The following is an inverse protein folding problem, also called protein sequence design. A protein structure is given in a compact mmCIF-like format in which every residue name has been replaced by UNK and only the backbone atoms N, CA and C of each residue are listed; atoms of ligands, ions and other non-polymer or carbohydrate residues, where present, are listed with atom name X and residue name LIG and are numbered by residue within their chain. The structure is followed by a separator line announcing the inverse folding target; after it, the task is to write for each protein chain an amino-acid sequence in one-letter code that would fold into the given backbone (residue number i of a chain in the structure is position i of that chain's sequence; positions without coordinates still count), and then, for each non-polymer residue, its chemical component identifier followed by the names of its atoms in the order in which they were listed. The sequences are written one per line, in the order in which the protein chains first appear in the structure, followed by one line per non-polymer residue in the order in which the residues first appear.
data_IF_013017403203
#
_entry.id   IF_013017403203
#
_cell.length_a   1.000
_cell.length_b   1.000
_cell.length_c   1.000
_cell.angle_alpha   90.00
_cell.angle_beta   90.00
_cell.angle_gamma   90.00
#
_symmetry.space_group_name_H-M   'P 1'
#
loop_
_entity.id
_entity.type
_entity.pdbx_description
1 polymer ?
#
# COMPACT_ATOMS: atom_id res chain seq x y z
N UNK A 1 11.28 -13.39 -0.20
CA UNK A 1 10.08 -13.28 0.10
C UNK A 1 9.65 -12.50 -0.37
N UNK A 2 8.10 -13.41 -1.29
CA UNK A 2 7.13 -12.05 -1.87
C UNK A 2 6.45 -11.91 -1.28
N UNK A 3 5.99 -10.38 -1.82
CA UNK A 3 5.15 -9.54 -0.70
C UNK A 3 3.84 -9.50 -1.52
N UNK A 4 2.63 -9.24 -1.32
CA UNK A 4 1.48 -9.46 -1.65
C UNK A 4 0.77 -8.39 -0.69
N UNK A 5 -0.71 -7.39 -1.94
CA UNK A 5 -1.52 -6.59 -1.46
C UNK A 5 -2.69 -7.18 -1.75
N UNK A 6 -3.15 -7.45 -0.88
CA UNK A 6 -4.74 -8.08 -0.98
C UNK A 6 -5.97 -6.82 -0.34
N UNK A 7 -6.66 -6.24 -2.06
CA UNK A 7 -7.49 -5.94 -1.74
C UNK A 7 -8.85 -6.80 -1.37
N UNK A 8 -10.08 -5.49 -1.36
CA UNK A 8 -11.56 -6.30 -0.93
C UNK A 8 -11.96 -6.13 -2.49
N UNK A 9 -12.61 -6.63 -2.38
CA UNK A 9 -13.98 -6.58 -3.64
C UNK A 9 -14.40 -5.54 -4.21
N UNK A 10 -14.91 -4.91 -2.85
CA UNK A 10 -15.14 -3.49 -2.90
C UNK A 10 -14.74 -2.96 -3.72
N UNK A 11 -13.04 -2.45 -3.34
CA UNK A 11 -12.37 -1.59 -3.41
C UNK A 11 -12.27 -1.55 -4.89
N UNK A 12 -12.41 -2.29 -5.70
CA UNK A 12 -12.74 -2.37 -7.35
C UNK A 12 -14.16 -2.40 -7.68
N UNK A 13 -14.92 -2.96 -7.34
CA UNK A 13 -16.17 -2.98 -7.54
C UNK A 13 -17.10 -2.19 -7.88
N UNK A 14 -17.04 -1.13 -6.48
CA UNK A 14 -17.76 0.10 -6.29
C UNK A 14 -16.97 1.36 -7.01
N UNK A 15 -15.57 1.48 -7.06
CA UNK A 15 -15.17 2.68 -8.00
C UNK A 15 -14.01 1.57 -9.09
N UNK A 16 -14.51 1.62 -10.58
CA UNK A 16 -13.81 0.46 -11.15
C UNK A 16 -12.04 1.65 -11.26
N UNK A 17 -12.66 2.68 -11.61
CA UNK A 17 -11.68 3.86 -12.33
C UNK A 17 -10.52 3.90 -11.40
N UNK A 18 -10.92 4.79 -9.81
CA UNK A 18 -9.88 4.58 -8.80
C UNK A 18 -9.51 3.31 -8.39
N UNK A 19 -9.98 2.37 -8.21
CA UNK A 19 -9.56 0.95 -8.39
C UNK A 19 -8.40 0.87 -9.05
N UNK A 20 -8.50 1.26 -10.43
CA UNK A 20 -7.27 0.34 -10.94
C UNK A 20 -6.47 1.85 -10.87
N UNK A 21 -6.66 2.92 -10.94
CA UNK A 21 -5.27 3.86 -10.37
C UNK A 21 -5.01 3.47 -9.02
N UNK A 22 -5.54 2.80 -8.09
CA UNK A 22 -4.41 2.70 -7.05
C UNK A 22 -3.91 1.26 -7.15
N UNK A 23 -4.45 0.15 -8.21
CA UNK A 23 -3.67 -1.11 -8.51
C UNK A 23 -2.10 -0.47 -8.98
N UNK A 24 -1.91 0.45 -9.60
CA UNK A 24 -1.23 1.15 -10.46
C UNK A 24 0.23 1.17 -9.41
N UNK A 25 -0.45 2.30 -8.45
CA UNK A 25 0.23 2.57 -7.57
C UNK A 25 0.69 1.31 -6.28
N UNK A 26 -0.14 0.59 -5.99
CA UNK A 26 0.20 -0.68 -5.48
C UNK A 26 1.40 -1.73 -6.16
N UNK A 27 1.03 -2.06 -6.86
CA UNK A 27 2.31 -2.61 -7.94
C UNK A 27 3.94 -1.80 -7.62
N UNK A 28 4.14 -0.49 -7.00
CA UNK A 28 5.38 0.29 -7.53
C UNK A 28 5.64 -0.37 -6.09
N UNK A 29 4.93 -0.90 -5.04
CA UNK A 29 5.58 -1.52 -3.83
C UNK A 29 4.97 -3.16 -3.09
N UNK A 30 4.47 -3.22 -3.71
CA UNK A 30 4.33 -4.55 -3.85
C UNK A 30 4.60 -5.45 -5.13
N UNK A 31 4.76 -7.08 -5.11
CA UNK A 31 5.88 -8.17 -5.83
C UNK A 31 4.43 -8.24 -6.68
N UNK A 32 3.17 -8.56 -6.15
CA UNK A 32 2.16 -8.79 -7.02
C UNK A 32 0.65 -8.16 -5.98
N UNK A 33 -0.47 -8.40 -6.87
CA UNK A 33 -1.47 -8.27 -5.84
C UNK A 33 -2.65 -9.22 -5.55
N UNK A 34 -3.72 -8.88 -5.08
CA UNK A 34 -4.50 -10.00 -5.19
C UNK A 34 -6.03 -9.70 -4.67
N UNK A 35 -7.11 -10.47 -4.58
CA UNK A 35 -8.35 -10.30 -4.12
C UNK A 35 -8.56 -11.85 -3.22
N UNK A 36 -9.66 -11.91 -2.34
CA UNK A 36 -9.81 -13.19 -1.55
C UNK A 36 -11.23 -13.86 -2.41
N UNK A 37 -11.79 -13.10 -3.34
CA UNK A 37 -13.28 -13.57 -4.40
C UNK A 37 -12.95 -13.47 -5.48
N UNK A 38 -11.68 -13.40 -6.27
CA UNK A 38 -11.49 -12.95 -7.45
C UNK A 38 -12.53 -12.93 -8.81
N UNK A 39 -12.91 -14.52 -8.55
CA UNK A 39 -14.30 -14.98 -9.49
C UNK A 39 -15.09 -14.39 -9.26
N UNK A 40 -15.81 -13.57 -7.93
CA UNK A 40 -17.26 -13.42 -8.06
C UNK A 40 -16.72 -11.81 -8.71
N UNK A 41 -15.92 -11.01 -8.40
CA UNK A 41 -15.40 -9.88 -9.26
C UNK A 41 -14.93 -9.92 -10.83
N UNK A 42 -14.57 -10.56 -11.47
CA UNK A 42 -14.69 -11.41 -12.35
C UNK A 42 -15.72 -11.21 -13.13
N UNK A 43 -16.52 -11.69 -12.78
CA UNK A 43 -17.96 -12.21 -13.03
C UNK A 43 -18.92 -11.22 -13.02
N UNK A 44 -18.56 -10.52 -11.90
CA UNK A 44 -19.39 -9.07 -12.02
C UNK A 44 -19.07 -8.20 -12.35
N UNK A 45 -17.62 -7.73 -12.73
CA UNK A 45 -17.40 -7.33 -14.16
C UNK A 45 -17.69 -7.51 -15.40
N UNK A 46 -17.91 -8.76 -15.91
CA UNK A 46 -18.24 -9.27 -17.11
C UNK A 46 -19.75 -9.07 -17.72
N UNK A 47 -20.75 -9.31 -16.50
CA UNK A 47 -22.14 -8.76 -16.49
C UNK A 47 -22.22 -7.53 -16.54
N UNK A 48 -21.66 -6.49 -16.51
CA UNK A 48 -21.74 -5.28 -16.66
C UNK A 48 -20.75 -4.28 -17.64
N UNK A 49 -19.97 -5.51 -18.56
CA UNK A 49 -18.89 -5.29 -19.63
C UNK A 49 -19.74 -3.97 -20.95
N UNK A 50 -20.70 -4.14 -20.65
CA UNK A 50 -21.91 -3.35 -21.70
C UNK A 50 -21.26 -1.55 -21.06
N UNK A 51 -20.63 -1.41 -20.15
CA UNK A 51 -20.16 0.30 -19.66
C UNK A 51 -19.01 0.24 -19.51
N UNK A 52 -18.36 1.22 -20.37
CA UNK A 52 -16.88 1.32 -20.80
C UNK A 52 -16.09 0.84 -19.07
N UNK A 53 -16.37 1.47 -18.13
CA UNK A 53 -15.34 1.90 -17.28
C UNK A 53 -15.50 0.39 -15.98
N UNK A 54 -16.60 -0.42 -16.35
CA UNK A 54 -16.36 -1.89 -15.86
C UNK A 54 -15.59 -2.97 -16.71
N UNK A 55 -16.08 -2.75 -18.13
CA UNK A 55 -14.94 -3.50 -19.56
C UNK A 55 -13.61 -3.40 -19.35
N UNK A 56 -13.37 -1.85 -19.03
CA UNK A 56 -11.87 -1.50 -18.65
C UNK A 56 -11.44 -1.75 -17.65
N UNK A 57 -12.12 -2.12 -16.53
CA UNK A 57 -11.36 -2.91 -15.23
C UNK A 57 -11.09 -4.28 -15.62
N UNK A 58 -12.03 -5.27 -15.94
CA UNK A 58 -11.88 -6.66 -16.45
C UNK A 58 -10.83 -6.42 -16.96
N UNK A 59 -10.66 -5.56 -18.57
CA UNK A 59 -9.66 -5.92 -19.23
C UNK A 59 -7.92 -5.43 -18.72
N UNK A 60 -7.89 -4.36 -18.27
CA UNK A 60 -6.77 -4.44 -16.76
C UNK A 60 -6.49 -5.79 -15.78
N UNK A 61 -7.97 -6.35 -15.32
CA UNK A 61 -7.48 -7.66 -14.36
C UNK A 61 -6.66 -8.27 -14.93
N UNK A 62 -7.56 -9.05 -16.34
CA UNK A 62 -7.28 -10.13 -16.89
C UNK A 62 -5.54 -9.44 -17.11
N UNK A 63 -5.24 -8.70 -17.80
CA UNK A 63 -3.89 -8.62 -18.11
C UNK A 63 -3.27 -8.85 -16.82
N UNK A 64 -3.28 -7.98 -15.75
CA UNK A 64 -2.56 -8.35 -14.61
C UNK A 64 -2.51 -9.79 -14.49
N UNK A 65 -3.08 -10.31 -14.31
CA UNK A 65 -3.59 -11.62 -14.08
C UNK A 65 -2.34 -12.63 -15.26
N UNK A 66 -2.78 -12.54 -16.40
CA UNK A 66 -1.91 -13.05 -17.47
C UNK A 66 -0.40 -12.60 -17.15
N UNK A 67 -0.07 -11.42 -16.57
CA UNK A 67 1.39 -10.99 -16.30
C UNK A 67 1.98 -11.61 -14.98
N UNK A 68 1.18 -12.44 -14.21
CA UNK A 68 1.40 -12.93 -13.09
C UNK A 68 1.23 -12.12 -12.15
N UNK A 69 0.97 -11.02 -11.85
CA UNK A 69 1.08 -9.60 -10.84
C UNK A 69 -0.36 -9.29 -10.54
N UNK A 70 -1.12 -10.20 -10.61
CA UNK A 70 -2.82 -10.15 -10.04
C UNK A 70 -3.02 -11.59 -9.64
N UNK A 71 -3.50 -12.14 -8.08
CA UNK A 71 -3.65 -13.66 -8.09
C UNK A 71 -4.90 -13.87 -6.91
N UNK A 72 -5.60 -14.32 -6.67
CA UNK A 72 -6.52 -14.83 -6.14
C UNK A 72 -5.81 -15.53 -4.30
N UNK A 73 -5.91 -15.15 -3.22
CA UNK A 73 -5.62 -15.00 -2.50
C UNK A 73 -5.47 -16.78 -1.57
N UNK A 74 -6.59 -17.23 -1.96
CA UNK A 74 -6.61 -19.16 -1.35
C UNK A 74 -5.65 -19.51 -2.07
N UNK A 75 -5.18 -19.56 -3.38
CA UNK A 75 -4.22 -19.80 -4.15
C UNK A 75 -2.51 -19.70 -3.52
N UNK A 76 -2.78 -18.78 -2.62
CA UNK A 76 -1.11 -18.54 -1.69
C UNK A 76 -1.12 -19.12 -0.31
N UNK A 77 -1.83 -20.15 -0.16
CA UNK A 77 -2.48 -20.76 0.99
C UNK A 77 -1.63 -21.85 0.84
N UNK A 78 -0.99 -22.50 2.06
CA UNK A 78 -0.50 -23.93 1.65
C UNK A 78 -1.24 -24.97 2.66
N UNK A 79 -1.93 -26.11 1.91
CA UNK A 79 -1.86 -27.46 3.14
C UNK A 79 -1.38 -27.29 4.16
N UNK A 80 -1.49 -27.72 5.36
CA UNK A 80 -1.21 -27.89 6.91
C UNK A 80 -1.42 -27.24 8.19
N UNK A 81 -1.08 -27.48 9.05
CA UNK A 81 -1.64 -26.80 10.34
C UNK A 81 -1.32 -25.44 10.42
N UNK A 82 -2.46 -24.68 10.12
CA UNK A 82 -2.81 -23.26 10.15
C UNK A 82 -2.77 -22.95 11.94
N UNK A 83 -1.92 -22.18 12.04
CA UNK A 83 -1.58 -21.37 13.06
C UNK A 83 -2.79 -20.29 13.32
N UNK A 84 -3.73 -20.47 13.43
CA UNK A 84 -4.46 -19.20 14.28
C UNK A 84 -4.75 -18.81 15.55
N UNK A 85 -4.11 -17.69 16.07
CA UNK A 85 -4.53 -17.19 17.37
C UNK A 85 -5.51 -16.62 17.79
N UNK A 86 -5.84 -16.77 19.07
CA UNK A 86 -6.88 -16.77 19.69
C UNK A 86 -7.88 -15.18 19.12
N UNK A 87 -7.16 -14.26 18.75
CA UNK A 87 -7.57 -13.09 17.73
C UNK A 87 -8.54 -13.48 16.19
N UNK A 88 -7.36 -14.38 15.94
CA UNK A 88 -7.83 -14.96 14.48
C UNK A 88 -9.29 -15.69 14.49
N UNK A 89 -9.36 -16.64 15.53
CA UNK A 89 -10.51 -17.59 15.76
C UNK A 89 -11.66 -16.40 16.55
N UNK A 90 -11.30 -15.19 17.49
CA UNK A 90 -12.51 -14.39 17.26
C UNK A 90 -13.28 -13.80 16.02
N UNK A 91 -12.45 -13.41 15.18
CA UNK A 91 -12.68 -12.86 13.77
C UNK A 91 -13.29 -13.97 12.93
N UNK A 92 -12.96 -15.00 13.14
CA UNK A 92 -13.62 -16.55 12.33
C UNK A 92 -15.37 -16.74 12.67
N UNK A 93 -15.03 -16.11 14.30
CA UNK A 93 -16.60 -16.76 14.75
C UNK A 93 -17.38 -15.40 14.39
N UNK A 94 -16.74 -14.24 14.25
CA UNK A 94 -17.40 -12.92 14.33
C UNK A 94 -17.97 -12.81 12.48
N UNK A 95 -16.93 -13.06 11.91
CA UNK A 95 -17.53 -13.19 10.41
C UNK A 95 -18.23 -14.29 9.94
N UNK A 96 -18.17 -15.61 10.49
CA UNK A 96 -19.87 -16.47 10.80
C UNK A 96 -21.06 -16.13 11.45
N UNK A 97 -20.74 -15.29 12.37
CA UNK A 97 -22.63 -14.90 12.95
C UNK A 97 -22.91 -13.66 11.73
N UNK A 98 -21.85 -12.78 11.36
CA UNK A 98 -22.23 -11.28 10.06
C UNK A 98 -22.74 -12.58 8.91
N UNK A 99 -22.24 -13.25 8.33
CA UNK A 99 -22.91 -13.93 7.14
C UNK A 99 -23.81 -15.02 7.49
N UNK A 100 -23.94 -15.58 8.98
CA UNK A 100 -25.37 -15.75 9.29
C UNK A 100 -26.69 -14.88 9.13
N UNK A 101 -26.58 -13.88 9.58
CA UNK A 101 -27.00 -12.54 9.81
C UNK A 101 -27.75 -12.43 8.39
N UNK A 102 -26.55 -11.77 7.87
CA UNK A 102 -26.74 -11.77 6.52
C UNK A 102 -27.84 -12.42 5.32
N UNK A 103 -27.30 -14.08 5.66
CA UNK A 103 -27.93 -15.08 5.24
C UNK A 103 -29.48 -15.19 5.73
N UNK A 104 -29.71 -14.88 6.57
CA UNK A 104 -31.31 -14.33 6.93
C UNK A 104 -31.74 -13.17 6.76
N UNK A 105 -31.38 -12.59 5.99
CA UNK A 105 -32.10 -11.00 5.36
C UNK A 105 -32.89 -11.60 4.32
N UNK A 106 -34.27 -11.41 4.27
CA UNK A 106 -35.40 -11.36 2.77
C UNK A 106 -34.92 -10.30 1.71
N UNK A 107 -35.23 -10.70 0.92
CA UNK A 107 -34.85 -9.39 -0.23
C UNK A 107 -35.25 -8.13 0.27
N UNK A 108 -36.19 -8.03 0.87
CA UNK A 108 -36.71 -6.45 1.34
C UNK A 108 -35.60 -5.51 2.22
N UNK A 109 -34.85 -6.23 2.39
CA UNK A 109 -33.63 -5.91 3.37
C UNK A 109 -32.04 -5.51 2.13
N UNK A 110 -32.19 -4.98 1.57
CA UNK A 110 -31.46 -5.46 0.39
C UNK A 110 -29.98 -4.40 1.03
N UNK A 111 -30.66 -2.94 1.05
CA UNK A 111 -29.31 -1.96 1.55
C UNK A 111 -28.64 -2.96 2.80
N UNK A 112 -28.97 -3.18 3.63
CA UNK A 112 -28.41 -4.20 4.82
C UNK A 112 -27.72 -5.02 4.44
N UNK A 113 -28.32 -6.26 3.27
CA UNK A 113 -27.74 -7.44 3.20
C UNK A 113 -26.30 -6.69 1.99
N UNK A 114 -26.45 -5.79 1.38
CA UNK A 114 -25.38 -4.91 1.06
C UNK A 114 -24.16 -4.65 2.04
N UNK A 115 -24.18 -3.68 2.98
CA UNK A 115 -23.85 -3.39 4.13
C UNK A 115 -22.85 -4.79 4.61
N UNK A 116 -23.84 -5.47 4.92
CA UNK A 116 -23.11 -6.76 5.84
C UNK A 116 -21.92 -7.65 5.05
N UNK A 117 -22.95 -7.97 3.51
CA UNK A 117 -21.61 -8.23 2.36
C UNK A 117 -20.39 -7.54 2.17
N UNK A 118 -20.05 -6.07 2.39
CA UNK A 118 -19.03 -5.10 2.59
C UNK A 118 -18.44 -5.39 4.01
N UNK A 119 -18.62 -5.49 5.02
CA UNK A 119 -18.54 -6.30 5.86
C UNK A 119 -17.65 -7.12 6.07
N UNK A 120 -18.44 -8.27 5.95
CA UNK A 120 -17.72 -9.79 5.49
C UNK A 120 -16.52 -9.58 4.26
N UNK A 121 -16.93 -8.86 3.28
CA UNK A 121 -15.30 -8.32 2.55
C UNK A 121 -14.18 -7.91 3.01
N UNK A 122 -14.41 -6.94 4.25
CA UNK A 122 -13.25 -6.61 4.92
C UNK A 122 -12.28 -7.31 5.95
N UNK A 123 -13.54 -8.05 6.22
CA UNK A 123 -12.76 -8.98 7.84
C UNK A 123 -12.16 -10.30 7.30
N UNK A 124 -12.95 -11.15 6.17
CA UNK A 124 -12.77 -12.09 4.99
C UNK A 124 -11.22 -11.96 4.88
N UNK A 125 -11.30 -10.76 4.50
CA UNK A 125 -9.85 -10.40 3.83
C UNK A 125 -8.79 -10.55 4.43
N UNK A 126 -8.74 -9.64 5.95
CA UNK A 126 -7.75 -9.69 7.09
C UNK A 126 -7.60 -10.72 7.39
N UNK A 127 -8.52 -11.93 7.84
CA UNK A 127 -8.67 -13.30 8.28
C UNK A 127 -7.89 -14.06 7.05
N UNK A 128 -8.45 -14.31 5.83
CA UNK A 128 -7.36 -15.11 5.37
C UNK A 128 -5.97 -14.28 4.99
N UNK A 129 -5.60 -13.32 4.57
CA UNK A 129 -4.25 -12.59 4.75
C UNK A 129 -3.33 -13.59 6.20
N UNK A 130 -4.27 -13.09 6.94
CA UNK A 130 -3.36 -14.09 8.37
C UNK A 130 -2.93 -15.36 8.46
N UNK A 131 -4.01 -16.13 7.68
CA UNK A 131 -3.97 -17.54 7.64
C UNK A 131 -2.72 -18.04 6.48
N UNK A 132 -3.00 -17.04 5.68
CA UNK A 132 -1.48 -16.92 4.09
C UNK A 132 -0.48 -16.76 4.72
N UNK A 133 -0.11 -16.01 5.66
CA UNK A 133 1.05 -15.69 6.89
C UNK A 133 1.52 -16.53 7.40
N UNK A 134 0.82 -17.36 8.02
CA UNK A 134 1.00 -18.40 8.44
C UNK A 134 1.13 -19.75 8.11
N UNK A 135 0.47 -19.73 7.21
CA UNK A 135 0.77 -21.33 6.75
C UNK A 135 1.65 -21.11 5.15
N UNK A 136 2.45 -20.10 5.09
CA UNK A 136 3.23 -19.59 3.68
C UNK A 136 4.98 -18.82 3.95
N UNK A 137 5.51 -19.69 4.50
CA UNK A 137 6.80 -18.46 4.93
C UNK A 137 7.37 -17.56 3.82
N UNK A 138 6.99 -17.94 2.34
CA UNK A 138 7.50 -17.38 1.31
C UNK A 138 7.13 -16.31 0.66
N UNK A 139 5.95 -16.02 1.41
CA UNK A 139 5.15 -15.00 1.16
C UNK A 139 4.62 -14.27 1.91
N UNK A 140 4.30 -12.47 2.08
CA UNK A 140 4.22 -11.72 3.23
C UNK A 140 2.93 -11.05 2.46
N UNK A 141 1.85 -11.25 2.94
CA UNK A 141 0.31 -10.85 2.67
C UNK A 141 -0.04 -9.92 3.17
N UNK A 142 -0.33 -8.10 3.33
CA UNK A 142 -1.20 -7.39 3.78
C UNK A 142 -2.34 -6.88 3.42
N UNK A 143 -3.51 -6.58 4.19
CA UNK A 143 -4.73 -6.49 3.59
C UNK A 143 -4.92 -4.85 3.59
N UNK A 144 -5.33 -4.60 2.09
CA UNK A 144 -6.07 -3.02 2.07
C UNK A 144 -7.37 -2.62 2.79
N UNK A 145 -7.60 -2.99 3.65
CA UNK A 145 -9.15 -2.43 4.02
C UNK A 145 -9.22 -0.82 4.08
N UNK A 146 -10.57 0.02 4.13
CA UNK A 146 -10.79 1.02 4.19
C UNK A 146 -11.50 1.20 5.66
N UNK A 147 -11.50 0.12 6.36
CA UNK A 147 -11.82 0.51 7.95
C UNK A 147 -10.84 -0.63 8.89
N UNK A 148 -10.21 0.03 9.22
CA UNK A 148 -9.18 -0.80 10.34
C UNK A 148 -10.05 -0.92 11.72
N UNK A 149 -11.20 0.09 11.84
CA UNK A 149 -11.84 0.03 13.42
C UNK A 149 -12.85 -0.62 13.76
N UNK A 150 -13.30 -1.86 12.83
CA UNK A 150 -13.86 -2.73 12.74
C UNK A 150 -14.12 -3.85 14.17
N UNK A 151 -12.85 -3.81 14.55
CA UNK A 151 -12.27 -5.02 15.29
C UNK A 151 -10.71 -4.55 15.78
N UNK A 152 -10.16 -4.07 16.65
CA UNK A 152 -9.37 -4.10 17.31
C UNK A 152 -7.95 -5.12 17.19
N UNK A 153 -7.84 -5.75 15.96
CA UNK A 153 -6.82 -6.82 15.55
C UNK A 153 -5.37 -6.21 15.37
N UNK A 154 -4.76 -6.12 16.33
CA UNK A 154 -3.22 -6.11 16.40
C UNK A 154 -2.78 -6.24 15.36
N UNK A 155 -2.10 -5.22 14.38
CA UNK A 155 -1.40 -4.88 13.34
C UNK A 155 -0.09 -5.10 13.75
N UNK A 156 0.45 -6.18 12.65
CA UNK A 156 2.07 -6.28 13.17
C UNK A 156 2.71 -5.14 12.69
N UNK A 157 4.06 -4.66 13.34
CA UNK A 157 4.95 -4.06 12.50
C UNK A 157 4.95 -3.70 10.95
N UNK A 158 5.34 -4.79 10.44
CA UNK A 158 5.51 -4.95 9.11
C UNK A 158 4.07 -4.29 8.37
N UNK A 159 3.34 -4.91 8.98
CA UNK A 159 2.33 -4.62 8.19
C UNK A 159 1.86 -3.22 8.55
N UNK A 160 1.82 -2.58 9.50
CA UNK A 160 1.77 -1.15 9.99
C UNK A 160 2.96 -0.16 9.19
N UNK A 161 4.09 -0.53 8.57
CA UNK A 161 5.12 0.37 7.70
C UNK A 161 4.86 0.02 6.47
N UNK A 162 4.13 -1.25 6.01
CA UNK A 162 3.77 -1.03 4.16
C UNK A 162 2.79 -0.36 4.75
N UNK A 163 1.54 0.14 5.39
CA UNK A 163 0.41 0.39 5.36
C UNK A 163 0.76 2.25 5.20
N UNK A 164 1.91 2.86 6.28
CA UNK A 164 2.47 3.69 6.06
C UNK A 164 2.97 4.28 4.81
N UNK A 165 3.89 3.54 4.26
CA UNK A 165 5.24 3.84 3.24
C UNK A 165 4.07 3.89 1.68
N UNK A 166 3.15 2.88 2.07
CA UNK A 166 1.80 2.74 0.69
C UNK A 166 1.37 4.44 0.57
N UNK A 167 1.16 4.98 1.78
CA UNK A 167 0.44 6.52 1.87
C UNK A 167 1.47 7.45 1.35
N UNK A 168 2.58 7.13 1.68
CA UNK A 168 3.70 7.95 0.98
C UNK A 168 3.88 8.29 -0.63
N UNK A 169 3.29 6.46 -1.26
CA UNK A 169 3.76 6.44 -2.55
C UNK A 169 2.73 7.42 -3.47
N UNK A 170 3.23 7.84 -4.51
CA UNK A 170 2.38 8.79 -5.36
C UNK A 170 1.36 8.03 -5.84
N UNK A 171 0.01 8.36 -6.61
CA UNK A 171 -0.35 7.52 -7.40
C UNK A 171 0.06 8.08 -8.78
N UNK A 172 0.10 7.35 -9.95
CA UNK A 172 0.36 7.77 -10.89
C UNK A 172 -0.06 8.23 -11.98
N UNK A 173 0.22 9.02 -12.84
CA UNK A 173 -1.19 10.25 -13.93
C UNK A 173 -2.23 8.87 -14.02
N UNK A 174 -3.09 9.01 -14.54
CA UNK A 174 -4.18 7.98 -14.42
C UNK A 174 -4.13 7.18 -16.20
N UNK A 175 -3.39 8.40 -16.63
CA UNK A 175 -3.21 7.83 -18.37
C UNK A 175 -1.75 6.96 -18.35
N UNK A 176 -1.02 6.57 -17.42
CA UNK A 176 0.51 5.88 -17.03
C UNK A 176 -0.61 4.28 -17.41
N UNK A 177 0.68 3.48 -18.65
CA UNK A 177 0.48 2.42 -19.08
C UNK A 177 0.70 1.60 -17.92
N UNK A 178 0.32 0.35 -18.19
CA UNK A 178 0.57 -1.02 -16.74
C UNK A 178 2.31 -0.74 -17.61
N UNK A 179 2.44 -1.09 -18.56
CA UNK A 179 3.77 -1.92 -19.20
C UNK A 179 4.99 -0.52 -18.07
N UNK A 180 4.65 0.59 -18.36
CA UNK A 180 5.61 1.58 -17.75
C UNK A 180 5.73 1.00 -15.98
N UNK A 181 4.75 0.89 -15.58
CA UNK A 181 4.50 0.63 -13.79
C UNK A 181 5.32 -1.03 -13.77
N UNK A 182 5.71 -2.14 -14.76
CA UNK A 182 6.14 -3.20 -15.09
C UNK A 182 7.23 -2.98 -15.26
N UNK A 183 7.99 -2.24 -16.32
CA UNK A 183 9.46 -1.97 -16.77
C UNK A 183 9.91 -0.90 -15.54
N UNK A 184 9.11 0.18 -14.97
CA UNK A 184 9.93 0.36 -13.71
C UNK A 184 10.70 -0.70 -12.13
N UNK A 185 9.26 -1.51 -12.25
CA UNK A 185 9.89 -2.60 -11.06
C UNK A 185 10.66 -3.23 -11.70
N UNK A 186 11.29 -3.35 -13.07
CA UNK A 186 11.84 -4.36 -13.65
C UNK A 186 13.44 -3.55 -13.71
N UNK A 187 13.49 -2.63 -13.44
CA UNK A 187 14.61 -1.19 -13.58
C UNK A 187 15.45 -1.50 -12.55
N UNK A 188 16.99 -1.39 -12.74
CA UNK A 188 17.81 -2.22 -11.75
C UNK A 188 17.90 -0.90 -10.57
N UNK A 189 18.01 0.46 -11.12
CA UNK A 189 18.09 1.46 -9.68
C UNK A 189 17.01 1.00 -8.96
N UNK A 190 15.85 1.11 -9.73
CA UNK A 190 14.18 1.17 -8.21
C UNK A 190 14.13 -0.11 -7.71
N UNK A 191 14.54 -1.29 -8.54
CA UNK A 191 15.04 -2.77 -7.94
C UNK A 191 15.90 -2.30 -6.39
N UNK A 192 16.76 -1.71 -6.83
CA UNK A 192 17.82 -1.89 -5.40
C UNK A 192 17.64 -0.89 -4.64
N UNK A 193 16.29 0.29 -4.61
CA UNK A 193 15.86 1.32 -3.47
C UNK A 193 14.46 0.57 -3.12
N UNK A 194 14.16 -0.31 -4.01
CA UNK A 194 12.76 -0.95 -3.43
C UNK A 194 13.37 -1.57 -2.03
N UNK A 195 14.02 -2.63 -2.76
CA UNK A 195 14.86 -3.85 -1.38
C UNK A 195 15.52 -3.00 -0.27
N UNK A 196 16.78 -1.84 -0.65
CA UNK A 196 16.73 -1.34 0.40
C UNK A 196 15.64 -0.95 1.53
N UNK A 197 14.42 -0.24 0.60
CA UNK A 197 13.16 0.21 1.83
C UNK A 197 12.32 -1.27 2.07
N UNK A 198 12.64 -2.51 1.25
CA UNK A 198 11.77 -3.78 2.34
C UNK A 198 12.93 -4.18 3.03
N UNK A 199 14.62 -3.77 3.15
CA UNK A 199 15.40 -4.13 4.44
C UNK A 199 15.22 -3.76 5.41
N UNK A 200 14.92 -2.63 5.01
CA UNK A 200 14.39 -1.56 6.59
C UNK A 200 13.31 -1.81 7.12
N UNK A 201 12.26 -2.32 6.53
CA UNK A 201 11.12 -3.12 6.72
C UNK A 201 10.90 -3.81 8.04
N UNK A 202 12.16 -5.03 7.41
CA UNK A 202 12.69 -6.15 7.87
C UNK A 202 13.05 -6.16 9.18
N UNK A 203 14.06 -5.11 9.26
CA UNK A 203 14.97 -4.77 10.33
C UNK A 203 13.84 -4.08 11.32
N UNK A 204 13.06 -3.49 11.12
CA UNK A 204 12.05 -2.81 12.63
C UNK A 204 11.36 -4.03 13.63
N UNK A 205 11.67 -3.14 14.50
CA UNK A 205 11.67 -4.42 15.83
C UNK A 205 9.74 -4.41 15.83
N UNK A 206 9.81 -6.08 16.37
CA UNK A 206 8.33 -6.35 16.68
C UNK A 206 7.07 -5.72 17.81
N UNK A 207 6.26 -5.87 17.59
CA UNK A 207 5.16 -4.58 18.53
C UNK A 207 6.10 -3.35 18.59
N UNK A 208 6.06 -2.95 17.93
CA UNK A 208 6.47 -1.24 17.59
C UNK A 208 5.25 -0.51 17.66
N UNK A 209 5.24 0.21 18.46
CA UNK A 209 3.55 1.72 18.61
C UNK A 209 3.72 2.65 16.92
N UNK A 210 2.60 2.64 16.48
CA UNK A 210 1.99 3.64 15.11
C UNK A 210 3.05 4.90 15.33
N UNK A 211 3.12 5.05 16.43
CA UNK A 211 2.95 6.85 16.74
C UNK A 211 5.06 6.59 16.27
N UNK A 212 5.59 5.91 17.55
CA UNK A 212 7.05 5.44 17.30
C UNK A 212 7.61 5.24 16.03
N UNK A 213 7.01 4.33 14.98
CA UNK A 213 6.86 3.85 14.04
C UNK A 213 7.02 4.99 12.85
N UNK A 214 5.76 5.71 13.59
CA UNK A 214 6.21 7.04 12.56
C UNK A 214 7.49 7.93 12.81
N UNK A 215 7.30 8.48 13.63
CA UNK A 215 8.96 9.10 14.34
C UNK A 215 9.98 8.38 13.58
N UNK A 216 10.09 7.24 13.66
CA UNK A 216 11.12 6.53 12.91
C UNK A 216 11.34 6.72 11.57
N UNK A 217 10.18 6.62 10.77
CA UNK A 217 10.41 7.24 9.32
C UNK A 217 10.41 8.71 9.30
N UNK A 218 10.02 9.64 10.02
CA UNK A 218 10.61 11.06 9.84
C UNK A 218 11.53 11.14 10.20
N UNK A 219 12.52 10.89 11.29
CA UNK A 219 13.97 10.37 11.64
C UNK A 219 14.40 9.97 10.18
N UNK A 220 14.21 9.25 9.33
CA UNK A 220 14.77 8.61 8.38
C UNK A 220 15.16 9.80 7.22
N UNK A 221 13.65 10.53 6.96
CA UNK A 221 12.99 11.53 5.71
C UNK A 221 13.94 12.71 6.34
N UNK A 222 14.45 12.78 7.49
CA UNK A 222 15.16 14.20 7.71
C UNK A 222 16.60 13.80 7.65
N UNK A 223 17.15 12.44 8.13
CA UNK A 223 18.55 12.31 7.68
C UNK A 223 18.79 12.23 6.08
N UNK A 224 17.97 11.66 5.32
CA UNK A 224 17.80 11.73 3.91
C UNK A 224 18.12 12.59 3.57
N UNK A 225 17.33 14.24 4.49
CA UNK A 225 17.44 15.06 3.48
C UNK A 225 18.58 15.64 3.80
N UNK A 226 19.47 16.28 5.16
CA UNK A 226 20.75 16.66 5.76
C UNK A 226 21.29 15.52 4.98
N UNK A 227 21.68 14.38 4.65
CA UNK A 227 22.49 13.75 2.98
C UNK A 227 22.64 14.41 2.31
N UNK A 228 21.56 14.78 1.88
CA UNK A 228 20.91 15.63 0.10
C UNK A 228 22.09 16.97 0.54
N UNK A 229 21.76 17.59 1.62
CA UNK A 229 21.97 18.85 2.03
C UNK A 229 23.58 19.50 2.23
N UNK A 230 23.97 18.24 2.65
CA UNK A 230 25.60 18.19 3.28
C UNK A 230 26.52 17.78 1.96
N UNK A 231 26.09 17.37 0.96
CA UNK A 231 26.54 16.52 -0.33
C UNK A 231 26.53 17.84 -1.34
N UNK A 232 26.41 19.21 -0.87
CA UNK A 232 25.93 20.18 -1.61
C UNK A 232 25.44 19.61 -3.13
N UNK A 233 24.57 18.84 -3.27
CA UNK A 233 23.76 19.12 -4.54
C UNK A 233 23.50 20.96 -4.21
N UNK A 234 23.88 21.69 -5.57
CA UNK A 234 23.94 22.98 -5.29
C UNK A 234 22.83 23.39 -5.74
N UNK A 235 22.44 23.98 -3.94
CA UNK A 235 20.83 24.37 -3.63
C UNK A 235 20.73 25.87 -3.89
N UNK A 236 20.20 26.64 -4.82
CA UNK A 236 19.70 28.26 -4.65
C UNK A 236 18.73 28.02 -3.85
N UNK A 237 18.77 27.80 -2.57
CA UNK A 237 17.79 27.50 -1.50
C UNK A 237 17.47 29.08 -1.18
N UNK A 238 17.01 30.10 -1.58
CA UNK A 238 16.72 31.37 -1.09
C UNK A 238 15.28 31.29 -0.65
N UNK A 239 14.61 30.59 -0.77
CA UNK A 239 12.69 30.96 -1.09
C UNK A 239 12.40 30.10 -0.02
N UNK A 240 12.74 29.19 0.83
CA UNK A 240 12.73 28.33 1.94
C UNK A 240 12.52 28.51 3.40
N UNK A 241 13.55 29.98 3.71
CA UNK A 241 13.67 30.46 4.90
C UNK A 241 12.33 31.16 5.44
N UNK A 242 11.40 31.45 5.01
CA UNK A 242 10.13 31.97 5.75
C UNK A 242 8.61 31.19 6.12
N UNK A 243 8.84 29.72 5.58
CA UNK A 243 8.13 28.64 6.53
C UNK A 243 8.43 28.20 7.67
N UNK A 244 9.69 27.90 7.71
CA UNK A 244 9.96 27.12 9.60
C UNK A 244 10.14 28.14 10.82
N UNK A 245 10.14 29.60 10.31
CA UNK A 245 10.03 30.28 11.89
C UNK A 245 8.62 30.97 12.60
N UNK A 246 7.72 30.00 11.96
CA UNK A 246 6.06 30.46 12.81
C UNK A 246 5.26 28.87 12.60
N UNK A 247 5.71 28.06 13.16
CA UNK A 247 5.29 27.37 14.61
C UNK A 247 5.07 27.13 16.20
N UNK A 248 3.70 28.00 16.20
CA UNK A 248 3.65 28.14 17.66
C UNK A 248 3.42 26.25 18.13
N UNK A 249 3.83 25.96 19.58
CA UNK A 249 3.88 24.51 20.42
C UNK A 249 2.59 23.90 20.58
N UNK A 250 2.12 23.12 19.22
CA UNK A 250 0.99 22.55 19.57
C UNK A 250 1.12 21.45 18.47
N UNK A 251 1.67 20.22 18.94
CA UNK A 251 2.22 19.05 18.28
C UNK A 251 1.62 18.24 18.74
N UNK A 252 0.59 17.67 17.68
CA UNK A 252 -0.05 16.07 18.03
C UNK A 252 -0.51 16.06 16.74
N UNK A 253 -1.31 16.84 16.47
CA UNK A 253 -2.78 16.60 15.45
C UNK A 253 -2.35 17.40 14.25
N UNK A 254 -1.67 18.26 13.90
CA UNK A 254 -1.14 19.46 12.60
C UNK A 254 -0.32 18.38 11.75
N UNK A 255 0.77 17.73 12.57
CA UNK A 255 1.70 17.01 12.16
C UNK A 255 1.29 16.27 11.19
N UNK A 256 0.41 15.31 11.33
CA UNK A 256 -0.97 14.29 10.86
C UNK A 256 -1.27 14.58 8.96
N UNK A 257 -2.05 16.35 9.30
CA UNK A 257 -2.60 16.77 8.29
C UNK A 257 -1.46 17.27 7.71
N UNK A 258 -0.10 17.75 7.95
CA UNK A 258 0.42 18.62 7.04
C UNK A 258 2.16 17.50 6.39
N UNK A 259 1.28 16.24 7.08
CA UNK A 259 2.66 15.31 6.44
C UNK A 259 2.57 15.37 4.92
N UNK A 260 1.26 15.07 4.31
CA UNK A 260 1.02 14.82 2.53
C UNK A 260 1.69 15.95 1.97
N UNK A 261 1.42 17.54 2.51
CA UNK A 261 1.96 18.92 2.22
C UNK A 261 3.52 19.16 2.19
N UNK A 262 3.98 18.61 3.30
CA UNK A 262 4.96 18.64 3.85
C UNK A 262 5.93 17.94 2.62
N UNK A 263 5.64 16.54 2.93
CA UNK A 263 6.40 15.64 1.83
C UNK A 263 6.28 16.24 0.65
N UNK A 264 5.19 16.37 -0.23
CA UNK A 264 4.88 17.29 -1.38
C UNK A 264 5.93 17.84 -1.53
N UNK A 265 6.23 19.13 -0.78
CA UNK A 265 7.01 20.45 -0.98
C UNK A 265 8.44 19.74 -1.04
N UNK A 266 8.92 18.90 0.08
CA UNK A 266 9.94 17.85 0.01
C UNK A 266 10.89 17.38 -1.12
N UNK A 267 9.65 16.49 -1.39
CA UNK A 267 10.55 16.12 -3.19
C UNK A 267 10.42 17.04 -4.19
N UNK A 268 9.35 17.76 -4.56
CA UNK A 268 9.59 19.28 -5.60
C UNK A 268 11.24 19.49 -5.10
N UNK A 269 11.26 19.95 -4.16
CA UNK A 269 12.78 20.25 -4.08
C UNK A 269 13.72 19.28 -4.45
N UNK A 270 13.75 17.72 -3.92
CA UNK A 270 14.80 17.36 -4.34
C UNK A 270 14.64 16.95 -5.98
N UNK A 271 13.12 17.37 -6.30
CA UNK A 271 13.79 17.06 -7.83
C UNK A 271 14.79 18.09 -8.60
N UNK A 272 14.53 19.20 -7.77
CA UNK A 272 14.57 20.67 -9.13
C UNK A 272 16.79 20.73 -9.26
N UNK A 273 17.39 19.85 -8.35
CA UNK A 273 18.52 20.11 -8.32
C UNK A 273 19.32 19.17 -8.36
N UNK A 274 19.60 18.07 -8.58
CA UNK A 274 20.47 16.82 -9.02
C UNK A 274 20.33 15.82 -10.11
N UNK A 275 21.13 16.51 -10.90
CA UNK A 275 21.89 15.81 -11.97
C UNK A 275 22.99 14.64 -11.17
N UNK A 276 22.14 14.01 -10.99
CA UNK A 276 23.38 12.33 -10.44
C UNK A 276 23.91 11.65 -11.65
N UNK A 277 25.36 12.22 -11.82
CA UNK A 277 25.55 11.65 -12.64
C UNK A 277 27.06 10.64 -11.52
N UNK A 278 27.24 10.80 -10.58
CA UNK A 278 28.56 10.41 -9.62
C UNK A 278 27.05 9.56 -8.94
N UNK A 279 27.62 8.30 -8.73
CA UNK A 279 26.84 7.37 -8.17
C UNK A 279 27.28 6.41 -6.83
N UNK A 280 28.34 6.99 -6.77
CA UNK A 280 29.15 6.09 -5.39
C UNK A 280 28.65 6.37 -4.07
N UNK A 281 28.82 7.87 -4.18
CA UNK A 281 28.41 8.37 -2.40
C UNK A 281 26.96 8.23 -1.92
N UNK A 282 25.85 7.73 -2.80
CA UNK A 282 24.68 7.96 -2.47
C UNK A 282 24.36 6.50 -1.41
N UNK A 283 25.02 5.71 -2.12
CA UNK A 283 24.54 4.34 -1.13
C UNK A 283 25.14 5.11 0.23
N UNK A 284 25.81 5.56 0.15
CA UNK A 284 26.86 6.22 2.00
C UNK A 284 25.55 6.67 2.10
N UNK A 285 24.70 7.32 2.08
CA UNK A 285 24.16 8.23 2.28
C UNK A 285 23.03 7.88 3.74
N UNK A 286 22.85 8.48 5.10
CA UNK A 286 21.82 7.87 6.06
C UNK A 286 21.06 8.33 5.23
N UNK A 287 19.39 7.31 5.62
CA UNK A 287 18.10 7.67 5.33
C UNK A 287 18.26 7.08 3.73
N UNK A 288 18.94 6.31 3.14
CA UNK A 288 18.81 6.13 1.28
C UNK A 288 17.98 4.78 1.51
N UNK A 289 17.56 4.20 2.74
CA UNK A 289 16.32 3.35 2.55
C UNK A 289 15.00 4.02 2.15
N UNK A 290 14.46 5.38 2.01
CA UNK A 290 13.44 5.61 1.96
C UNK A 290 13.58 6.26 0.25
N UNK A 291 15.27 6.49 -0.46
CA UNK A 291 15.07 7.13 -1.35
C UNK A 291 14.28 6.49 -3.24
N UNK A 292 13.66 4.98 -2.10
CA UNK A 292 12.78 4.65 -3.38
C UNK A 292 11.22 5.66 -3.42
N UNK A 293 10.64 6.71 -2.12
CA UNK A 293 10.37 7.05 -2.54
C UNK A 293 9.97 8.41 -3.86
N UNK A 294 10.94 9.44 -3.39
CA UNK A 294 11.64 10.19 -4.30
C UNK A 294 12.01 9.57 -5.96
N UNK A 295 11.82 8.37 -5.71
CA UNK A 295 12.40 7.91 -7.29
C UNK A 295 10.74 7.74 -7.71
N UNK A 296 10.17 7.41 -7.46
CA UNK A 296 8.87 6.72 -7.84
C UNK A 296 7.87 8.32 -7.96
N UNK A 297 8.09 8.95 -7.29
CA UNK A 297 7.28 10.72 -7.41
C UNK A 297 8.14 11.36 -8.02
N UNK A 298 9.24 11.07 -8.95
CA UNK A 298 9.98 11.68 -10.34
C UNK A 298 9.25 11.04 -11.27
N UNK A 299 9.44 9.94 -10.99
CA UNK A 299 9.23 8.96 -12.22
C UNK A 299 7.64 8.90 -12.60
N UNK A 300 6.52 9.34 -11.83
CA UNK A 300 4.76 9.16 -12.31
C UNK A 300 3.91 10.52 -11.90
N UNK A 301 4.56 11.24 -11.15
CA UNK A 301 3.71 12.46 -11.04
C UNK A 301 4.41 13.57 -12.03
N UNK A 302 3.60 14.28 -12.32
CA UNK A 302 3.97 15.37 -13.15
C UNK A 302 3.01 16.79 -12.40
#
# INVERSE_FOLDING_TARGET
MSKHLIKTTASIYLDPIDGMNQLKRDLLLYDCLGLLNLDVLLNSLDKYKKYPFYRDALNNLLFLIDKKKFVELKSLIKPGDVLMDETDLKLANYTMELKNDRDQLGSENEEKSNELFWQLDELDTRLWCNVANSSNEKIFVTPSLKNTNTFEIKETTKQKAYSIIHGLIPLPVENTPWEKILDFNNDSESKRKLFALKNWINELPDNIKTDELNDKIQHLLYEYKESLKRHKISSKVSSFKTIVNSVPTAISELLRLRFDKALNAFFLIAEQEVNFKKFDEKEKLKGNELAYIPLVDNKFKK
#
